data_IF_609558598043
#
_entry.id   IF_609558598043
#
_cell.length_a   1.000
_cell.length_b   1.000
_cell.length_c   1.000
_cell.angle_alpha   90.00
_cell.angle_beta   90.00
_cell.angle_gamma   90.00
#
_symmetry.space_group_name_H-M   'P 1'
#
loop_
_entity.id
_entity.type
_entity.pdbx_description
1 polymer ?
#
# COMPACT_ATOMS: atom_id res chain seq x y z
N UNK A 1 -1.69 13.69 -6.24
CA UNK A 1 -1.07 15.12 -6.70
C UNK A 1 -0.87 16.10 -5.16
N UNK A 2 0.62 16.06 -5.44
CA UNK A 2 0.61 16.86 -3.90
C UNK A 2 1.16 18.37 -4.04
N UNK A 3 0.68 19.08 -2.83
CA UNK A 3 1.11 20.73 -2.84
C UNK A 3 2.14 20.47 -2.04
N UNK A 4 3.00 21.39 -2.28
CA UNK A 4 4.39 21.59 -1.37
C UNK A 4 4.31 23.09 -0.51
N UNK A 5 4.97 23.07 0.57
CA UNK A 5 5.46 24.16 1.33
C UNK A 5 6.75 25.24 1.00
N UNK A 6 7.54 25.99 1.15
CA UNK A 6 8.14 26.59 0.34
C UNK A 6 9.60 25.94 1.08
N UNK A 7 9.42 24.97 2.18
CA UNK A 7 10.28 23.89 2.81
C UNK A 7 10.46 22.81 2.05
N UNK A 8 9.77 22.25 0.82
CA UNK A 8 9.30 21.32 0.24
C UNK A 8 8.99 20.14 0.69
N UNK A 9 8.04 20.47 1.95
CA UNK A 9 7.35 19.43 2.60
C UNK A 9 5.62 19.53 1.76
N UNK A 10 4.56 18.43 1.65
CA UNK A 10 3.54 17.92 1.42
C UNK A 10 2.89 18.95 2.05
N UNK A 11 1.89 19.63 2.28
CA UNK A 11 0.55 20.52 2.73
C UNK A 11 -0.52 20.01 2.35
N UNK A 12 -1.09 19.26 1.36
CA UNK A 12 -2.35 18.76 0.37
C UNK A 12 -2.29 17.51 0.02
N UNK A 13 -2.74 16.71 -0.18
CA UNK A 13 -3.13 15.38 -1.17
C UNK A 13 -4.05 15.77 -1.86
N UNK A 14 -4.16 15.21 -3.27
CA UNK A 14 -5.27 14.66 -3.91
C UNK A 14 -5.25 13.59 -4.74
N UNK A 15 -6.32 12.80 -4.52
CA UNK A 15 -6.61 11.43 -5.19
C UNK A 15 -6.43 11.68 -6.87
N UNK A 16 -5.79 10.84 -7.66
CA UNK A 16 -6.21 10.87 -8.98
C UNK A 16 -6.06 9.82 -9.21
N UNK A 17 -6.39 9.59 -10.53
CA UNK A 17 -6.27 8.01 -11.17
C UNK A 17 -7.45 7.24 -11.05
N UNK A 18 -8.54 7.25 -10.94
CA UNK A 18 -9.80 6.37 -10.71
C UNK A 18 -10.35 5.36 -11.50
N UNK A 19 -9.39 4.62 -12.72
CA UNK A 19 -9.58 4.20 -13.54
C UNK A 19 -9.68 2.70 -12.90
N UNK A 20 -9.60 2.55 -11.35
CA UNK A 20 -9.68 1.26 -10.93
C UNK A 20 -10.57 1.04 -9.64
N UNK A 21 -11.41 2.39 -9.64
CA UNK A 21 -12.66 2.39 -8.21
C UNK A 21 -13.45 1.16 -8.65
N UNK A 22 -13.69 1.05 -7.37
CA UNK A 22 -15.11 -0.15 -7.59
C UNK A 22 -15.33 -0.03 -6.29
N UNK A 23 -16.79 -0.46 -6.06
CA UNK A 23 -17.43 -0.26 -5.05
C UNK A 23 -17.43 -1.32 -4.20
N UNK A 24 -16.26 -1.56 -2.96
CA UNK A 24 -16.17 -2.74 -2.49
C UNK A 24 -15.61 -2.32 -1.23
N UNK A 25 -15.62 -3.34 -0.09
CA UNK A 25 -14.67 -2.74 1.57
C UNK A 25 -13.36 -1.86 1.13
N UNK A 26 -13.23 -0.90 2.25
CA UNK A 26 -12.29 -0.14 2.42
C UNK A 26 -11.03 -1.06 2.62
N UNK A 27 -11.15 -2.61 3.04
CA UNK A 27 -10.25 -3.14 3.40
C UNK A 27 -9.10 -3.51 2.02
N UNK A 28 -9.78 -3.32 0.84
CA UNK A 28 -9.31 -3.41 0.01
C UNK A 28 -8.35 -2.28 -1.00
N UNK A 29 -8.64 -1.39 -0.39
CA UNK A 29 -7.67 -0.04 -0.74
C UNK A 29 -6.86 -0.11 0.03
N UNK A 30 -6.94 -0.38 1.59
CA UNK A 30 -6.12 -0.16 2.47
C UNK A 30 -5.05 -1.63 2.35
N UNK A 31 -5.32 -2.35 2.08
CA UNK A 31 -4.12 -3.42 1.39
C UNK A 31 -3.78 -3.67 0.42
N UNK A 32 -3.64 -2.65 -0.65
CA UNK A 32 -3.27 -2.43 -1.30
C UNK A 32 -2.30 -1.32 -1.36
N UNK A 33 -2.91 0.14 -0.38
CA UNK A 33 -2.10 0.99 -0.41
C UNK A 33 -0.45 0.52 0.48
N UNK A 34 -1.14 -0.10 1.50
CA UNK A 34 -0.30 -1.09 2.40
C UNK A 34 0.99 -1.60 1.65
N UNK A 35 0.34 -2.35 0.97
CA UNK A 35 1.57 -3.49 0.60
C UNK A 35 2.41 -2.71 -0.39
N UNK A 36 1.94 -1.80 -0.93
CA UNK A 36 2.42 -0.92 -2.55
C UNK A 36 3.10 -0.22 -1.70
N UNK A 37 3.45 0.50 -0.53
CA UNK A 37 3.41 1.49 -0.22
C UNK A 37 4.47 1.90 0.78
N UNK A 38 4.12 1.08 2.02
CA UNK A 38 4.36 1.26 3.09
C UNK A 38 5.91 0.47 3.55
N UNK A 39 6.39 0.79 4.63
CA UNK A 39 7.66 0.12 5.09
C UNK A 39 7.37 -1.40 5.46
N UNK A 40 8.23 -2.31 5.42
CA UNK A 40 8.29 -3.29 5.66
C UNK A 40 7.56 -3.83 7.32
N UNK A 41 7.96 -2.99 8.17
CA UNK A 41 7.61 -2.81 9.11
C UNK A 41 6.23 -2.58 9.46
N UNK A 42 5.93 -1.72 8.46
CA UNK A 42 4.31 -1.86 8.96
C UNK A 42 3.06 -2.54 8.08
N UNK A 43 4.14 -2.87 7.14
CA UNK A 43 3.18 -4.39 6.37
C UNK A 43 3.64 -5.69 7.11
N UNK A 44 4.15 -5.71 8.23
CA UNK A 44 3.96 -6.84 9.28
C UNK A 44 3.21 -6.46 10.32
N UNK A 45 2.86 -5.39 10.22
CA UNK A 45 2.12 -4.62 11.26
C UNK A 45 0.70 -3.85 11.13
N UNK A 46 0.02 -4.43 10.04
CA UNK A 46 -0.85 -3.52 9.17
C UNK A 46 -2.22 -3.30 10.25
N UNK A 47 -2.30 -3.72 11.44
CA UNK A 47 -3.15 -2.73 12.71
C UNK A 47 -2.99 -1.61 12.83
N UNK A 48 -1.82 -1.26 12.89
CA UNK A 48 -1.53 0.62 12.92
C UNK A 48 -2.13 1.06 12.05
N UNK A 49 -2.05 0.85 11.03
CA UNK A 49 -2.55 1.50 9.87
C UNK A 49 -4.32 1.79 9.75
N UNK A 50 -4.33 0.12 9.89
CA UNK A 50 -6.24 -0.36 10.44
C UNK A 50 -6.68 0.70 11.30
N UNK A 51 -5.80 0.85 12.60
CA UNK A 51 -6.70 1.58 13.50
C UNK A 51 -6.36 3.26 12.86
N UNK A 52 -5.39 3.65 12.77
CA UNK A 52 -5.63 5.23 12.53
C UNK A 52 -6.62 5.21 11.30
N UNK A 53 -6.72 4.51 10.07
CA UNK A 53 -8.35 4.60 9.78
C UNK A 53 -9.05 4.24 9.98
N UNK A 54 -9.67 3.11 11.16
CA UNK A 54 -10.76 3.69 11.62
C UNK A 54 -11.04 4.39 12.72
N UNK A 55 -10.01 5.45 13.18
CA UNK A 55 -10.05 6.50 13.84
C UNK A 55 -10.73 7.59 12.86
N UNK A 56 -9.56 7.56 11.97
CA UNK A 56 -9.97 8.61 11.39
C UNK A 56 -11.26 8.74 10.72
N UNK A 57 -11.60 8.02 10.24
CA UNK A 57 -13.43 7.34 9.90
C UNK A 57 -14.43 7.84 10.39
N UNK A 58 -14.18 7.09 12.00
CA UNK A 58 -15.52 7.35 12.93
C UNK A 58 -15.22 9.42 13.31
N UNK A 59 -14.11 9.93 13.37
CA UNK A 59 -13.47 11.07 14.03
C UNK A 59 -14.91 12.03 12.79
N UNK A 60 -14.53 11.70 11.67
CA UNK A 60 -15.14 12.01 9.97
C UNK A 60 -16.52 12.13 10.36
N UNK A 61 -17.23 10.78 10.05
CA UNK A 61 -18.50 10.57 10.39
C UNK A 61 -18.97 11.08 11.76
N UNK A 62 -18.64 11.81 13.07
CA UNK A 62 -19.42 12.16 13.31
C UNK A 62 -18.91 14.04 13.24
N UNK A 63 -18.36 14.67 12.70
CA UNK A 63 -17.55 15.36 12.33
C UNK A 63 -18.88 15.80 11.36
N UNK A 64 -19.27 14.69 10.54
CA UNK A 64 -20.59 15.07 9.74
C UNK A 64 -21.87 14.72 10.11
N UNK A 65 -22.10 14.70 11.69
CA UNK A 65 -23.03 14.60 12.17
C UNK A 65 -23.30 12.77 11.62
N UNK A 66 -22.91 11.82 11.67
CA UNK A 66 -23.41 10.47 11.19
C UNK A 66 -22.25 9.45 12.15
N UNK A 67 -22.18 9.76 13.14
CA UNK A 67 -21.37 8.94 14.37
C UNK A 67 -22.22 7.53 14.43
N UNK A 68 -23.18 7.56 13.94
CA UNK A 68 -24.28 6.11 14.07
C UNK A 68 -23.76 4.91 13.19
N UNK A 69 -23.00 5.91 11.88
CA UNK A 69 -22.57 4.78 11.06
C UNK A 69 -21.45 4.14 10.93
N UNK A 70 -20.66 4.54 12.34
CA UNK A 70 -19.35 4.08 12.50
C UNK A 70 -19.45 2.40 12.82
N UNK A 71 -18.91 2.13 12.19
CA UNK A 71 -18.91 0.34 12.07
C UNK A 71 -18.54 0.12 13.78
N UNK A 72 -18.67 -1.72 13.67
CA UNK A 72 -17.48 -2.02 15.11
C UNK A 72 -16.21 -1.96 14.31
N UNK A 73 -14.61 -1.77 14.97
CA UNK A 73 -13.75 -2.12 14.85
C UNK A 73 -13.06 -3.43 14.26
N UNK A 74 -13.94 -4.43 14.98
CA UNK A 74 -13.56 -5.56 14.76
C UNK A 74 -14.39 -6.39 13.05
N UNK A 75 -15.07 -5.57 12.73
CA UNK A 75 -15.67 -5.41 11.13
C UNK A 75 -14.59 -5.18 9.99
N UNK A 76 -13.92 -4.09 10.31
CA UNK A 76 -12.87 -3.54 9.45
C UNK A 76 -11.60 -4.78 9.45
N UNK A 77 -11.20 -5.62 10.46
CA UNK A 77 -9.97 -5.90 10.87
C UNK A 77 -10.51 -7.58 9.98
N UNK A 78 -11.51 -8.14 10.12
CA UNK A 78 -12.35 -9.15 10.02
C UNK A 78 -12.45 -8.86 7.92
N UNK A 79 -12.92 -7.78 7.53
CA UNK A 79 -13.13 -7.50 6.47
C UNK A 79 -11.55 -7.59 5.37
N UNK A 80 -10.28 -6.49 6.60
CA UNK A 80 -8.78 -6.95 6.00
C UNK A 80 -8.33 -8.51 5.53
N UNK A 81 -8.82 -9.09 6.58
CA UNK A 81 -8.31 -10.79 6.61
C UNK A 81 -8.96 -11.00 5.40
N UNK A 82 -10.29 -10.84 5.44
CA UNK A 82 -11.11 -11.79 4.13
C UNK A 82 -10.79 -11.28 2.84
N UNK A 83 -10.51 -10.06 2.82
CA UNK A 83 -10.19 -9.19 1.21
C UNK A 83 -8.58 -8.99 0.90
N UNK A 84 -7.98 -9.09 1.73
CA UNK A 84 -7.04 -8.62 1.21
C UNK A 84 -5.60 -9.32 -0.01
N UNK A 85 -6.07 -10.39 -0.27
CA UNK A 85 -5.72 -11.15 -1.25
C UNK A 85 -5.30 -10.33 -2.07
N UNK A 86 -6.40 -9.77 -2.97
CA UNK A 86 -6.59 -9.22 -4.19
C UNK A 86 -5.70 -7.45 -4.21
N UNK A 87 -5.36 -6.79 -2.95
CA UNK A 87 -4.64 -5.51 -2.49
C UNK A 87 -3.07 -5.99 -2.32
N UNK A 88 -3.05 -7.41 -1.75
CA UNK A 88 -1.38 -8.23 -1.86
C UNK A 88 -0.62 -8.35 -3.01
N UNK A 89 -1.62 -8.86 -3.95
CA UNK A 89 -1.27 -8.98 -5.43
C UNK A 89 -0.95 -7.63 -6.06
N UNK A 90 -1.88 -7.07 -6.11
CA UNK A 90 -1.68 -5.83 -7.12
C UNK A 90 -0.94 -4.98 -6.24
N UNK A 91 -0.92 -4.96 -4.86
CA UNK A 91 0.73 -3.93 -4.04
C UNK A 91 1.55 -4.69 -4.41
N UNK A 92 1.72 -6.04 -4.84
CA UNK A 92 2.86 -6.65 -4.61
C UNK A 92 3.27 -6.19 -6.06
N UNK A 93 2.49 -5.84 -7.10
CA UNK A 93 2.66 -5.79 -8.80
C UNK A 93 3.36 -4.41 -8.67
N UNK A 94 2.47 -3.34 -7.98
CA UNK A 94 3.17 -1.84 -8.24
C UNK A 94 4.29 -1.92 -7.38
N UNK A 95 4.36 -2.59 -6.60
CA UNK A 95 5.67 -2.07 -5.69
C UNK A 95 7.06 -2.74 -6.21
N UNK A 96 6.61 -3.74 -7.02
CA UNK A 96 8.23 -3.92 -8.70
C UNK A 96 8.69 -2.59 -9.07
N UNK A 97 7.29 -1.98 -9.34
CA UNK A 97 7.96 -0.55 -10.16
C UNK A 97 7.87 0.29 -9.45
N UNK A 98 7.42 0.96 -8.19
CA UNK A 98 7.61 2.09 -7.35
C UNK A 98 9.19 1.79 -6.71
N UNK A 99 9.55 0.70 -6.31
CA UNK A 99 10.72 0.57 -5.52
C UNK A 99 12.60 0.87 -6.62
N UNK A 100 11.78 0.52 -7.85
CA UNK A 100 12.95 0.76 -8.72
C UNK A 100 13.47 1.86 -8.59
N UNK A 101 13.02 2.78 -8.95
CA UNK A 101 13.12 3.82 -9.66
C UNK A 101 14.11 4.90 -8.76
N UNK A 102 14.90 4.15 -6.99
CA UNK A 102 15.78 5.11 -6.45
C UNK A 102 16.66 4.54 -7.17
N UNK A 103 17.15 3.40 -7.61
CA UNK A 103 18.57 3.21 -8.45
C UNK A 103 18.48 3.72 -10.25
N UNK A 104 19.35 5.42 -10.22
CA UNK A 104 19.34 6.15 -11.03
C UNK A 104 19.19 5.21 -12.35
N UNK A 105 17.82 5.67 -12.53
CA UNK A 105 17.58 5.44 -14.65
C UNK A 105 18.52 5.56 -15.20
N UNK A 106 19.59 4.74 -15.20
CA UNK A 106 21.23 5.74 -16.50
C UNK A 106 20.20 5.13 -17.70
N UNK A 107 19.57 6.38 -18.10
CA UNK A 107 19.14 6.20 -19.86
C UNK A 107 20.52 6.11 -20.42
N UNK A 108 21.51 4.68 -20.46
CA UNK A 108 22.41 5.01 -21.54
C UNK A 108 22.05 3.63 -22.19
N UNK A 109 22.00 3.05 -23.20
CA UNK A 109 22.55 2.93 -24.10
C UNK A 109 21.86 0.95 -24.10
N UNK A 110 21.24 0.87 -24.92
CA UNK A 110 20.98 -0.45 -25.85
C UNK A 110 22.33 -1.10 -25.79
N UNK A 111 22.99 -1.55 -24.82
CA UNK A 111 23.99 -2.74 -24.61
C UNK A 111 23.97 -4.40 -24.84
N UNK A 112 23.76 -4.71 -25.82
CA UNK A 112 23.67 -6.33 -25.99
C UNK A 112 24.44 -7.45 -25.84
N UNK A 113 25.32 -7.65 -24.72
CA UNK A 113 25.52 -8.85 -24.17
C UNK A 113 25.27 -8.98 -22.74
N UNK A 114 24.34 -10.29 -22.34
CA UNK A 114 23.93 -11.15 -21.41
C UNK A 114 24.89 -10.83 -19.89
N UNK A 115 24.24 -10.09 -18.95
CA UNK A 115 24.14 -10.29 -17.53
C UNK A 115 23.02 -10.65 -17.09
N UNK A 116 23.22 -11.35 -16.33
CA UNK A 116 21.95 -11.51 -15.39
C UNK A 116 20.33 -10.54 -15.27
N UNK A 117 20.13 -9.92 -15.48
CA UNK A 117 18.66 -9.22 -15.37
C UNK A 117 17.78 -9.79 -14.57
N UNK A 118 18.64 -9.46 -13.36
CA UNK A 118 17.07 -9.19 -12.24
C UNK A 118 16.45 -8.23 -12.40
N UNK A 119 15.07 -8.38 -12.71
CA UNK A 119 13.90 -7.47 -13.14
C UNK A 119 13.45 -6.71 -11.80
N UNK A 120 14.38 -6.96 -10.69
CA UNK A 120 14.02 -6.76 -9.33
C UNK A 120 15.69 -6.08 -8.75
N UNK A 121 14.99 -5.46 -8.12
CA UNK A 121 16.25 -4.58 -7.07
C UNK A 121 16.72 -5.52 -5.78
N UNK A 122 17.27 -5.28 -5.18
CA UNK A 122 18.24 -6.55 -4.17
C UNK A 122 17.29 -5.65 -2.64
N UNK A 123 16.74 -4.54 -2.52
CA UNK A 123 16.77 -4.07 -1.65
C UNK A 123 14.84 -4.56 -1.51
N UNK A 124 14.60 -4.55 -3.19
CA UNK A 124 12.88 -5.51 -3.59
C UNK A 124 12.87 -6.97 -2.69
N UNK A 125 13.86 -7.53 -3.34
CA UNK A 125 14.46 -8.86 -2.93
C UNK A 125 14.38 -9.39 -1.24
N UNK A 126 15.24 -8.50 -0.67
CA UNK A 126 14.83 -8.44 0.67
C UNK A 126 13.80 -7.85 1.49
N UNK A 127 12.95 -7.07 1.16
CA UNK A 127 11.78 -6.63 1.35
C UNK A 127 10.86 -8.33 1.05
N UNK A 128 10.70 -8.61 0.29
CA UNK A 128 9.94 -9.67 -0.45
C UNK A 128 10.41 -11.13 0.81
N UNK A 129 11.22 -11.29 1.26
CA UNK A 129 11.99 -12.66 1.93
C UNK A 129 11.48 -12.46 3.18
N UNK A 130 11.31 -10.96 3.55
CA UNK A 130 10.13 -10.68 4.85
C UNK A 130 8.89 -10.77 4.62
N UNK A 131 7.94 -10.44 3.82
CA UNK A 131 6.84 -10.08 3.40
C UNK A 131 6.14 -11.35 3.33
N UNK A 132 6.69 -12.19 2.31
CA UNK A 132 6.27 -13.63 1.48
C UNK A 132 6.19 -14.39 2.91
N UNK A 133 6.71 -14.58 3.67
CA UNK A 133 6.14 -15.90 4.57
C UNK A 133 5.57 -15.64 5.68
N UNK A 134 5.20 -13.96 6.07
CA UNK A 134 3.70 -13.35 6.84
C UNK A 134 2.39 -14.03 6.20
N UNK A 135 2.56 -13.31 4.65
CA UNK A 135 1.43 -13.52 3.82
C UNK A 135 0.59 -14.62 3.66
N UNK A 136 2.04 -16.44 3.83
CA UNK A 136 1.86 -17.35 3.66
C UNK A 136 1.20 -17.78 5.17
N UNK A 137 1.52 -17.00 6.30
CA UNK A 137 1.60 -17.67 7.85
C UNK A 137 0.28 -16.61 7.85
N UNK A 138 -0.75 -15.80 7.41
CA UNK A 138 -1.71 -15.46 7.03
C UNK A 138 -3.03 -16.39 6.81
N UNK A 139 -2.74 -17.00 5.45
CA UNK A 139 -3.33 -17.42 4.67
C UNK A 139 -3.72 -16.75 3.67
N UNK A 140 -2.97 -15.50 3.36
CA UNK A 140 -3.06 -14.77 2.01
C UNK A 140 -2.75 -14.74 0.82
N UNK A 141 -1.68 -15.81 0.87
CA UNK A 141 -1.19 -16.24 -0.23
C UNK A 141 -1.16 -18.24 -0.10
#
# INVERSE_FOLDING_TARGET
MYTYSHNAEPTHAKFVDYQMSTWTSPAVDLSYFIIANASVEIVLKPEIMLEEYFKTLCETLATLGHDHLCPPKEYLYDQYDKRCKFGIIVGLVVRCFTFKQNSKVDSSGADSNKKNLSYFTDSYKKDMKKMLPYFVQRGWL
#
